data_IF_980856884407
#
_entry.id   IF_980856884407
#
_cell.length_a   1.000
_cell.length_b   1.000
_cell.length_c   1.000
_cell.angle_alpha   90.00
_cell.angle_beta   90.00
_cell.angle_gamma   90.00
#
_symmetry.space_group_name_H-M   'P 1'
#
loop_
_entity.id
_entity.type
_entity.pdbx_description
1 polymer ?
#
# COMPACT_ATOMS: atom_id res chain seq x y z
N UNK A 1 7.24 -13.48 0.35
CA UNK A 1 7.21 -11.90 1.28
C UNK A 1 7.47 -10.86 -0.02
N UNK A 2 6.78 -9.81 0.21
CA UNK A 2 7.13 -8.60 -0.72
C UNK A 2 8.60 -8.08 -1.09
N UNK A 3 9.34 -8.06 -1.76
CA UNK A 3 10.95 -7.46 -2.22
C UNK A 3 11.01 -6.06 -1.48
N UNK A 4 10.09 -5.47 -1.57
CA UNK A 4 10.13 -3.64 -1.59
C UNK A 4 9.50 -3.47 0.19
N UNK A 5 9.85 -2.24 0.35
CA UNK A 5 9.01 -1.63 1.50
C UNK A 5 9.13 -0.03 1.22
N UNK A 6 8.35 0.74 2.02
CA UNK A 6 7.70 2.08 1.65
C UNK A 6 7.74 2.49 3.38
N UNK A 7 8.09 3.78 3.35
CA UNK A 7 7.48 4.50 4.27
C UNK A 7 6.06 5.04 4.01
N UNK A 8 4.94 5.13 4.91
CA UNK A 8 3.48 6.01 4.08
C UNK A 8 3.41 7.07 5.48
N UNK A 9 3.04 7.88 4.93
CA UNK A 9 3.23 9.12 6.09
C UNK A 9 1.01 9.63 5.47
N UNK A 10 0.24 8.98 6.18
CA UNK A 10 -1.35 8.93 5.95
C UNK A 10 -1.18 10.91 5.62
N UNK A 11 -2.26 11.32 5.04
CA UNK A 11 -2.66 13.14 5.72
C UNK A 11 -4.30 13.14 5.99
N UNK A 12 -4.32 12.41 6.78
CA UNK A 12 -5.40 12.19 7.62
C UNK A 12 -5.04 11.12 8.65
N UNK A 13 -6.06 10.97 9.87
CA UNK A 13 -5.82 9.80 10.78
C UNK A 13 -5.56 8.54 9.94
N UNK A 14 -4.89 7.58 10.60
CA UNK A 14 -4.46 6.01 9.81
C UNK A 14 -6.15 5.36 9.83
N UNK A 15 -7.01 5.20 10.83
CA UNK A 15 -8.54 5.29 10.43
C UNK A 15 -9.62 5.54 9.57
N UNK A 16 -9.02 6.51 8.79
CA UNK A 16 -9.55 7.20 7.84
C UNK A 16 -9.15 7.15 5.92
N UNK A 17 -9.91 7.17 5.35
CA UNK A 17 -9.51 6.79 3.94
C UNK A 17 -8.86 8.35 3.71
N UNK A 18 -8.41 8.45 2.93
CA UNK A 18 -7.64 9.60 2.27
C UNK A 18 -6.72 9.12 1.12
N UNK A 19 -5.77 10.02 1.63
CA UNK A 19 -4.34 9.86 1.07
C UNK A 19 -3.09 9.78 1.39
N UNK A 20 -1.98 9.29 1.12
CA UNK A 20 -0.77 9.24 1.73
C UNK A 20 0.17 9.38 0.81
N UNK A 21 1.46 10.22 1.53
CA UNK A 21 2.42 10.41 1.00
C UNK A 21 3.50 8.71 1.07
N UNK A 22 3.87 8.36 0.27
CA UNK A 22 4.57 6.66 -0.26
C UNK A 22 6.16 7.34 -0.33
N UNK A 23 7.19 6.61 0.21
CA UNK A 23 8.28 7.28 -0.29
C UNK A 23 9.11 5.71 0.01
N UNK A 24 9.35 5.21 -1.40
CA UNK A 24 9.82 3.64 -1.27
C UNK A 24 11.28 3.41 -0.84
N UNK A 25 11.97 2.47 0.28
CA UNK A 25 12.80 2.01 0.83
C UNK A 25 13.76 1.35 -0.13
N UNK A 26 14.86 1.30 -0.09
CA UNK A 26 15.90 0.41 -0.78
C UNK A 26 15.79 -0.76 -0.34
N UNK A 27 15.49 -1.93 -1.57
CA UNK A 27 16.37 -1.38 -2.59
C UNK A 27 15.83 -0.90 -3.85
N UNK A 28 14.38 -0.54 -3.51
CA UNK A 28 13.65 0.05 -4.47
C UNK A 28 14.01 0.95 -5.23
N UNK A 29 14.65 1.11 -7.09
CA UNK A 29 15.07 1.80 -7.37
C UNK A 29 14.51 3.07 -7.67
N UNK A 30 13.52 3.86 -7.55
CA UNK A 30 12.93 5.25 -6.98
C UNK A 30 12.90 5.37 -5.92
N UNK A 31 13.55 6.97 -5.35
CA UNK A 31 13.91 7.01 -3.98
C UNK A 31 12.55 8.10 -3.94
N UNK A 32 12.37 8.41 -4.90
CA UNK A 32 11.11 9.56 -4.89
C UNK A 32 9.70 9.82 -4.21
N UNK A 33 9.35 10.79 -3.65
CA UNK A 33 8.53 10.46 -2.43
C UNK A 33 6.97 10.90 -3.55
N UNK A 34 5.69 9.88 -3.12
CA UNK A 34 4.58 10.07 -4.46
C UNK A 34 3.30 10.27 -3.38
N UNK A 35 2.48 10.66 -3.98
CA UNK A 35 0.92 10.32 -3.24
C UNK A 35 0.32 9.46 -3.59
N UNK A 36 -0.88 8.43 -3.01
CA UNK A 36 -1.52 7.63 -3.14
C UNK A 36 -2.90 7.37 -2.46
N UNK A 37 -3.77 7.05 -2.87
CA UNK A 37 -5.05 7.03 -2.38
C UNK A 37 -4.48 5.85 -1.50
N UNK A 38 -5.42 5.99 0.00
CA UNK A 38 -5.55 5.51 0.75
C UNK A 38 -7.09 4.92 1.23
N UNK A 39 -7.10 3.53 1.20
CA UNK A 39 -8.31 2.69 1.61
C UNK A 39 -8.39 1.84 2.66
N UNK A 40 -9.64 1.82 3.48
CA UNK A 40 -9.51 0.80 4.12
C UNK A 40 -10.17 -0.65 3.39
N UNK A 41 -10.06 -1.94 4.21
CA UNK A 41 -10.69 -2.81 3.25
C UNK A 41 -10.33 -3.80 4.10
N UNK A 42 -11.38 -4.42 4.36
CA UNK A 42 -11.81 -6.17 5.09
C UNK A 42 -10.36 -7.08 5.21
N UNK A 43 -9.93 -7.47 5.91
CA UNK A 43 -9.06 -8.87 5.44
C UNK A 43 -9.58 -9.73 4.31
N UNK A 44 -8.95 -10.02 3.59
CA UNK A 44 -9.56 -11.07 2.44
C UNK A 44 -8.51 -10.61 1.39
N UNK A 45 -8.81 -11.47 0.23
CA UNK A 45 -8.12 -11.28 -0.73
C UNK A 45 -8.66 -9.90 -2.25
N UNK A 46 -7.68 -9.26 -2.28
CA UNK A 46 -8.36 -7.48 -2.50
C UNK A 46 -7.10 -7.61 -4.33
N UNK A 47 -7.90 -7.57 -5.02
CA UNK A 47 -7.88 -6.72 -6.68
C UNK A 47 -7.28 -5.31 -7.02
N UNK A 48 -6.35 -5.00 -7.25
CA UNK A 48 -6.29 -3.78 -7.39
C UNK A 48 -6.02 -3.33 -8.73
N UNK A 49 -6.83 -2.67 -9.75
CA UNK A 49 -6.75 -2.72 -11.29
C UNK A 49 -6.13 -1.00 -11.50
N UNK A 50 -5.19 -1.14 -12.67
CA UNK A 50 -4.37 0.35 -12.71
C UNK A 50 -5.70 1.13 -13.68
N UNK A 51 -6.53 0.45 -14.28
CA UNK A 51 -7.54 1.45 -14.62
C UNK A 51 -8.16 2.19 -13.62
N UNK A 52 -8.60 1.85 -12.58
CA UNK A 52 -9.00 2.47 -11.07
C UNK A 52 -7.98 3.22 -10.41
N UNK A 53 -6.82 2.44 -10.20
CA UNK A 53 -5.44 2.66 -9.23
C UNK A 53 -4.66 3.29 -10.14
N UNK A 54 -4.46 4.28 -10.76
CA UNK A 54 -3.30 4.24 -12.03
C UNK A 54 -2.11 4.55 -11.68
N UNK A 55 -1.87 4.89 -10.16
CA UNK A 55 -0.45 4.73 -9.99
C UNK A 55 -0.64 3.96 -8.68
N UNK A 56 -1.45 3.07 -7.99
CA UNK A 56 -1.99 2.05 -7.07
C UNK A 56 -2.53 2.81 -5.90
N UNK A 57 -2.34 1.99 -5.04
CA UNK A 57 -3.35 1.71 -3.49
C UNK A 57 -2.82 1.42 -2.61
N UNK A 58 -2.44 2.75 -1.87
CA UNK A 58 -2.34 2.01 0.24
C UNK A 58 -3.64 1.37 0.52
N UNK A 59 -3.63 0.22 0.59
CA UNK A 59 -4.78 -0.47 1.68
C UNK A 59 -4.33 -0.81 3.26
N UNK A 60 -5.50 -0.97 4.05
CA UNK A 60 -5.06 -0.43 5.29
C UNK A 60 -6.40 -1.59 5.64
N UNK A 61 -6.29 -2.74 6.54
CA UNK A 61 -7.13 -3.19 6.95
C UNK A 61 -7.75 -2.67 8.41
N UNK A 62 -9.14 -2.35 8.10
CA UNK A 62 -10.03 -1.72 9.29
C UNK A 62 -9.78 -2.13 10.48
N UNK A 63 -9.77 -3.64 10.98
CA UNK A 63 -9.16 -3.49 12.42
C UNK A 63 -7.78 -3.59 13.21
N UNK A 64 -6.58 -2.97 12.00
CA UNK A 64 -5.40 -2.99 12.27
C UNK A 64 -4.53 -1.81 11.60
N UNK A 65 -5.07 -1.13 12.02
CA UNK A 65 -4.90 0.33 11.13
C UNK A 65 -2.84 0.77 12.23
N UNK A 66 -2.16 1.38 11.74
CA UNK A 66 -1.01 1.38 11.97
C UNK A 66 -0.51 2.85 13.49
N UNK A 67 -0.08 2.41 14.37
CA UNK A 67 -0.29 3.70 15.41
C UNK A 67 1.39 4.51 14.97
N UNK A 68 0.73 5.84 15.47
CA UNK A 68 1.68 7.16 14.64
C UNK A 68 1.38 7.91 13.66
N UNK A 69 2.67 8.74 13.59
CA UNK A 69 2.43 9.74 12.15
C UNK A 69 2.49 9.17 10.80
N UNK A 70 3.21 7.64 11.20
CA UNK A 70 3.77 6.86 9.94
C UNK A 70 4.15 5.83 10.08
N UNK A 71 4.31 4.91 9.11
CA UNK A 71 4.29 3.18 8.88
C UNK A 71 5.56 3.29 8.15
N UNK A 72 6.22 1.75 8.09
CA UNK A 72 6.95 1.32 6.91
C UNK A 72 5.61 0.23 6.49
N UNK A 73 5.86 -0.24 5.32
CA UNK A 73 4.42 -0.77 4.77
C UNK A 73 5.08 -1.76 3.73
N UNK A 74 5.15 -3.38 3.85
CA UNK A 74 5.28 -3.78 2.64
C UNK A 74 4.86 -3.36 1.15
N UNK A 75 5.43 -3.51 0.30
CA UNK A 75 5.36 -3.00 -0.97
C UNK A 75 5.17 -3.85 -2.27
N UNK A 76 3.84 -4.90 -2.85
CA UNK A 76 3.82 -4.83 -3.98
C UNK A 76 3.58 -4.26 -4.94
N UNK A 77 4.50 -4.64 -6.64
CA UNK A 77 4.45 -4.09 -7.44
C UNK A 77 4.43 -4.66 -9.02
N UNK A 78 3.97 -4.21 -9.72
CA UNK A 78 3.10 -4.50 -11.37
C UNK A 78 3.68 -4.14 -12.31
N UNK A 79 4.28 -4.19 -13.39
CA UNK A 79 4.16 -3.66 -14.61
C UNK A 79 3.03 -3.96 -15.21
N UNK A 80 1.97 -4.55 -14.72
CA UNK A 80 0.42 -5.20 -15.60
C UNK A 80 -0.17 -3.78 -14.84
N UNK A 81 -1.37 -4.59 -15.50
CA UNK A 81 -2.53 -3.70 -15.28
C UNK A 81 -3.55 -4.42 -13.93
N UNK A 82 -3.28 -5.27 -13.47
CA UNK A 82 -3.22 -6.10 -12.00
C UNK A 82 -2.51 -6.29 -10.63
N UNK A 83 -2.85 -6.27 -9.74
CA UNK A 83 -2.38 -6.62 -8.73
C UNK A 83 -3.10 -7.20 -7.57
N UNK A 84 -2.81 -8.54 -6.99
CA UNK A 84 -3.46 -9.10 -6.66
C UNK A 84 -3.05 -9.69 -5.44
N UNK A 85 -3.33 -9.24 -4.51
CA UNK A 85 -3.20 -9.31 -2.82
C UNK A 85 -3.85 -10.88 -2.30
N UNK A 86 -3.12 -11.40 -1.94
CA UNK A 86 -3.87 -13.00 -1.56
C UNK A 86 -4.08 -13.16 -0.21
N UNK A 87 -4.90 -13.73 0.14
CA UNK A 87 -5.23 -13.42 1.90
C UNK A 87 -4.60 -14.08 2.66
N UNK A 88 -3.17 -14.99 2.67
CA UNK A 88 -1.89 -15.20 2.88
C UNK A 88 -1.34 -13.41 2.97
N UNK A 89 -1.17 -13.11 1.79
CA UNK A 89 -0.40 -11.71 1.95
C UNK A 89 -1.21 -10.88 2.72
N UNK A 90 -2.24 -10.50 2.87
CA UNK A 90 -2.84 -10.01 4.01
C UNK A 90 -2.22 -10.33 5.52
N UNK A 91 -2.37 -11.53 5.59
CA UNK A 91 -2.45 -12.07 7.33
C UNK A 91 -0.64 -12.15 7.36
N UNK A 92 0.20 -11.39 6.34
CA UNK A 92 1.31 -11.72 6.85
C UNK A 92 1.48 -10.04 6.79
N UNK A 93 0.99 -9.32 6.67
CA UNK A 93 0.83 -7.88 6.62
C UNK A 93 -0.15 -7.15 7.58
N UNK A 94 -0.15 -7.39 8.88
CA UNK A 94 -1.68 -7.08 9.77
C UNK A 94 -1.73 -5.15 9.26
N UNK A 95 -0.51 -4.32 9.36
CA UNK A 95 -0.71 -3.01 9.32
C UNK A 95 -0.83 -2.80 8.03
N UNK A 96 -1.02 -3.32 6.97
CA UNK A 96 -1.08 -3.09 5.22
C UNK A 96 -0.28 -2.92 4.25
N UNK A 97 -0.74 -2.93 3.26
CA UNK A 97 0.03 -2.37 2.05
C UNK A 97 0.51 -1.60 1.19
N UNK A 98 1.32 -1.67 0.27
CA UNK A 98 1.13 -0.08 -0.98
C UNK A 98 1.05 -1.02 -1.96
N UNK A 99 0.07 -0.97 -3.37
CA UNK A 99 0.28 -1.80 -3.91
C UNK A 99 0.58 -0.21 -5.01
N UNK A 100 1.85 -0.88 -5.84
CA UNK A 100 1.96 0.05 -6.81
C UNK A 100 2.25 -0.24 -8.51
N UNK A 101 1.79 0.23 -9.05
CA UNK A 101 1.67 0.30 -10.42
C UNK A 101 3.35 1.01 -11.15
N UNK A 102 4.40 0.23 -12.16
CA UNK A 102 5.30 0.70 -12.17
C UNK A 102 5.11 0.59 -13.96
N UNK A 103 5.66 1.57 -14.64
CA UNK A 103 5.87 1.45 -16.11
C UNK A 103 7.43 0.74 -16.31
#
# INVERSE_FOLDING_TARGET
MPAYQAKVEPSQPWNEDGTANVTPEPPFPSTGTFSLPLEHRDDGPVTVLKSSYPEGLVIIPNDNAPSGPSAVLPMETSTGNIIEISNSGHQSWPQGIVARFID
#
